data_IF_625638511503
#
_entry.id   IF_625638511503
#
_cell.length_a   1.000
_cell.length_b   1.000
_cell.length_c   1.000
_cell.angle_alpha   90.00
_cell.angle_beta   90.00
_cell.angle_gamma   90.00
#
_symmetry.space_group_name_H-M   'P 1'
#
loop_
_entity.id
_entity.type
_entity.pdbx_description
1 polymer ?
#
# COMPACT_ATOMS: atom_id res chain seq x y z
N UNK A 1 -7.42 22.28 -2.69
CA UNK A 1 -7.14 20.51 -3.54
C UNK A 1 -6.91 20.82 -5.11
N UNK A 2 -6.48 20.18 -5.21
CA UNK A 2 -6.98 20.26 -7.13
C UNK A 2 -8.28 19.17 -7.09
N UNK A 3 -9.09 20.25 -7.65
CA UNK A 3 -10.50 19.88 -8.13
C UNK A 3 -10.35 19.02 -8.40
N UNK A 4 -11.26 17.74 -8.61
CA UNK A 4 -10.96 16.78 -9.65
C UNK A 4 -10.99 16.93 -11.74
N UNK A 5 -11.74 17.90 -11.30
CA UNK A 5 -11.64 18.68 -12.61
C UNK A 5 -9.89 18.89 -12.98
N UNK A 6 -9.36 19.61 -11.91
CA UNK A 6 -7.85 19.61 -11.97
C UNK A 6 -6.93 18.22 -12.27
N UNK A 7 -7.15 17.13 -11.39
CA UNK A 7 -6.78 15.69 -11.75
C UNK A 7 -7.04 15.54 -12.97
N UNK A 8 -8.27 15.93 -13.78
CA UNK A 8 -8.58 15.25 -15.27
C UNK A 8 -7.89 16.55 -15.97
N UNK A 9 -7.44 17.32 -16.09
CA UNK A 9 -6.77 18.34 -16.12
C UNK A 9 -5.13 18.49 -16.69
N UNK A 10 -4.84 17.78 -15.66
CA UNK A 10 -3.26 17.10 -15.26
C UNK A 10 -2.89 15.97 -16.54
N UNK A 11 -4.06 14.57 -15.85
CA UNK A 11 -4.20 13.62 -16.62
C UNK A 11 -4.15 14.11 -18.54
N UNK A 12 -4.92 15.06 -18.70
CA UNK A 12 -5.26 15.10 -20.33
C UNK A 12 -4.01 15.61 -20.44
N UNK A 13 -3.24 16.35 -19.57
CA UNK A 13 -2.10 17.39 -20.30
C UNK A 13 -1.07 16.42 -20.18
N UNK A 14 -0.99 15.34 -19.26
CA UNK A 14 -0.05 14.10 -19.42
C UNK A 14 -0.13 13.36 -20.82
N UNK A 15 -1.63 13.37 -21.11
CA UNK A 15 -1.64 12.40 -22.39
C UNK A 15 -1.20 13.10 -23.90
N UNK A 16 -1.64 14.51 -23.65
CA UNK A 16 -1.31 15.78 -24.98
C UNK A 16 0.47 15.38 -25.00
N UNK A 17 1.06 15.60 -23.89
CA UNK A 17 2.00 16.14 -23.69
C UNK A 17 3.05 14.60 -24.46
N UNK A 18 2.44 13.63 -23.91
CA UNK A 18 3.07 12.17 -24.68
C UNK A 18 2.92 11.75 -25.75
N UNK A 19 1.03 12.23 -26.36
CA UNK A 19 1.19 11.87 -27.76
C UNK A 19 2.00 13.06 -28.59
N UNK A 20 2.82 14.10 -28.05
CA UNK A 20 3.78 15.48 -28.74
C UNK A 20 5.12 14.83 -29.00
N UNK A 21 5.06 13.18 -28.01
CA UNK A 21 6.76 13.16 -27.62
C UNK A 21 7.54 13.85 -26.95
N UNK A 22 7.12 14.76 -26.25
CA UNK A 22 7.48 15.87 -25.34
C UNK A 22 7.81 14.73 -23.70
N UNK A 23 7.16 14.30 -23.28
CA UNK A 23 7.09 13.79 -21.87
C UNK A 23 6.54 12.02 -21.81
N UNK A 24 7.35 11.44 -21.39
CA UNK A 24 6.57 10.10 -21.18
C UNK A 24 5.43 10.57 -20.20
N UNK A 25 4.43 10.19 -20.80
CA UNK A 25 2.96 9.89 -19.67
C UNK A 25 2.98 9.67 -18.05
N UNK A 26 4.14 8.34 -17.64
CA UNK A 26 4.18 8.14 -15.75
C UNK A 26 5.16 9.39 -15.73
N UNK A 27 6.50 10.01 -16.74
CA UNK A 27 7.20 10.75 -15.89
C UNK A 27 6.58 12.46 -15.37
N UNK A 28 5.47 12.78 -16.62
CA UNK A 28 4.80 14.13 -16.12
C UNK A 28 4.06 13.68 -14.98
N UNK A 29 2.95 12.78 -14.85
CA UNK A 29 2.57 12.03 -13.76
C UNK A 29 3.22 11.74 -12.24
N UNK A 30 4.18 11.26 -12.52
CA UNK A 30 5.03 11.54 -11.20
C UNK A 30 5.84 12.99 -10.83
N UNK A 31 6.23 14.08 -11.66
CA UNK A 31 6.59 15.20 -11.22
C UNK A 31 5.45 15.95 -10.89
N UNK A 32 4.03 15.42 -11.11
CA UNK A 32 2.47 16.12 -10.57
C UNK A 32 2.69 15.73 -9.33
N UNK A 33 2.55 14.50 -9.40
CA UNK A 33 2.11 13.61 -7.71
C UNK A 33 3.43 14.25 -6.68
N UNK A 34 4.99 14.03 -6.74
CA UNK A 34 5.99 14.40 -6.06
C UNK A 34 5.62 15.68 -5.58
N UNK A 35 5.01 16.57 -6.22
CA UNK A 35 5.07 18.08 -5.99
C UNK A 35 6.23 18.39 -5.85
N UNK A 36 6.57 19.66 -5.45
CA UNK A 36 7.29 20.80 -5.60
C UNK A 36 8.53 20.27 -3.99
N UNK A 37 9.79 19.89 -4.20
CA UNK A 37 10.32 19.76 -2.82
C UNK A 37 9.86 20.24 -1.31
N UNK A 38 9.82 18.80 -0.86
CA UNK A 38 9.45 19.43 0.79
C UNK A 38 10.55 20.65 1.54
N UNK A 39 10.20 21.40 1.93
CA UNK A 39 10.80 22.11 2.88
C UNK A 39 11.31 21.47 4.08
N UNK A 40 12.87 21.74 4.15
CA UNK A 40 13.43 21.23 5.40
C UNK A 40 12.95 21.11 6.45
N UNK A 41 12.47 20.27 7.29
CA UNK A 41 12.27 21.01 8.38
C UNK A 41 13.55 20.44 9.54
N UNK A 42 14.07 21.79 10.02
CA UNK A 42 15.26 22.59 11.07
C UNK A 42 15.08 21.29 11.88
N UNK A 43 14.74 20.71 12.48
CA UNK A 43 14.14 19.35 13.78
C UNK A 43 15.29 17.72 13.24
N UNK A 44 15.47 17.61 11.84
CA UNK A 44 15.44 16.72 11.26
C UNK A 44 17.02 16.47 10.56
N UNK A 45 17.80 15.44 11.01
CA UNK A 45 18.79 15.12 9.85
C UNK A 45 18.47 14.25 8.80
N UNK A 46 18.46 14.84 8.01
CA UNK A 46 18.10 13.87 6.73
C UNK A 46 19.52 13.52 6.16
N UNK A 47 19.64 12.21 5.90
CA UNK A 47 20.62 11.50 4.63
C UNK A 47 20.01 10.83 3.80
N UNK A 48 20.41 10.62 2.56
CA UNK A 48 20.19 9.81 1.31
C UNK A 48 21.51 8.92 1.35
N UNK A 49 20.57 7.62 1.44
CA UNK A 49 21.93 6.54 1.26
C UNK A 49 21.45 5.19 0.37
N UNK A 50 22.13 4.31 0.49
CA UNK A 50 21.86 3.00 -0.34
C UNK A 50 21.66 1.85 0.78
N UNK A 51 20.83 0.99 0.39
CA UNK A 51 20.77 -0.01 1.34
C UNK A 51 21.03 -1.75 0.25
N UNK A 52 22.12 -1.70 0.13
CA UNK A 52 22.83 -2.39 -0.71
C UNK A 52 22.38 -1.11 -2.35
N UNK A 53 21.54 -1.91 -3.21
CA UNK A 53 21.44 -1.42 -4.60
C UNK A 53 19.79 0.34 -3.96
N UNK A 54 19.41 -0.63 -3.19
CA UNK A 54 18.18 0.29 -3.08
C UNK A 54 18.29 1.96 -2.17
N UNK A 55 17.95 2.88 -2.74
CA UNK A 55 17.98 4.21 -2.42
C UNK A 55 16.88 4.30 -0.95
N UNK A 56 17.26 4.83 -0.21
CA UNK A 56 16.64 5.13 0.73
C UNK A 56 16.85 6.93 1.67
N UNK A 57 16.34 6.30 1.99
CA UNK A 57 16.12 7.95 2.62
C UNK A 57 16.00 7.89 4.26
N UNK A 58 16.93 8.76 5.30
CA UNK A 58 16.92 8.30 6.87
C UNK A 58 16.66 9.63 7.15
N UNK A 59 15.31 9.82 8.17
CA UNK A 59 15.54 11.47 8.79
C UNK A 59 15.32 10.68 10.24
N UNK A 60 16.42 11.34 10.81
CA UNK A 60 17.00 11.26 12.37
C UNK A 60 16.29 12.46 12.95
N UNK A 61 15.59 12.69 14.54
CA UNK A 61 15.68 13.63 15.39
C UNK A 61 17.44 14.18 15.57
N UNK A 62 17.21 15.50 15.55
CA UNK A 62 18.56 15.96 15.80
C UNK A 62 18.54 16.60 18.02
N UNK A 63 17.21 16.20 18.25
CA UNK A 63 17.48 16.38 19.48
C UNK A 63 17.84 15.17 20.17
N UNK A 64 18.98 15.01 21.13
CA UNK A 64 19.09 13.97 22.17
C UNK A 64 18.21 13.05 22.58
N UNK A 65 18.68 11.53 22.51
CA UNK A 65 17.58 10.37 23.40
C UNK A 65 18.48 9.57 24.39
N UNK A 66 17.50 9.86 25.27
CA UNK A 66 18.63 9.10 26.41
C UNK A 66 18.23 7.63 26.58
N UNK A 67 17.61 6.97 25.43
CA UNK A 67 17.66 5.75 25.12
C UNK A 67 17.45 5.08 23.32
N UNK A 68 17.88 4.46 22.79
CA UNK A 68 17.66 3.86 21.70
C UNK A 68 15.99 4.40 21.03
N UNK A 69 16.05 4.78 19.79
CA UNK A 69 14.52 5.50 19.36
C UNK A 69 13.84 4.13 18.88
N UNK A 70 12.78 3.87 18.77
CA UNK A 70 11.57 3.31 17.74
C UNK A 70 12.17 3.76 16.50
N UNK A 71 12.35 2.64 15.23
CA UNK A 71 11.94 2.95 13.99
C UNK A 71 10.94 2.48 13.21
N UNK A 72 10.70 3.15 12.60
CA UNK A 72 9.33 3.28 11.58
C UNK A 72 10.76 3.00 9.82
N UNK A 73 10.18 2.07 9.24
CA UNK A 73 10.48 1.77 7.78
C UNK A 73 8.82 1.87 7.14
N UNK A 74 8.67 2.95 6.21
CA UNK A 74 8.03 3.60 4.89
C UNK A 74 7.94 3.00 3.56
N UNK A 75 6.92 2.06 3.52
CA UNK A 75 6.65 2.10 1.78
C UNK A 75 5.90 3.60 1.52
N UNK A 76 6.43 3.52 0.39
CA UNK A 76 4.92 5.27 -0.33
C UNK A 76 4.07 4.05 -1.38
N UNK A 77 3.05 4.73 -0.83
CA UNK A 77 1.54 4.28 -2.10
C UNK A 77 1.89 4.78 -3.40
N UNK A 78 1.16 4.88 -4.85
CA UNK A 78 1.41 4.88 -5.69
C UNK A 78 1.43 4.06 -6.87
N UNK A 79 0.51 2.25 -6.40
CA UNK A 79 1.18 1.69 -7.24
C UNK A 79 2.49 1.15 -7.98
N UNK A 80 3.46 1.09 -7.25
CA UNK A 80 4.98 0.62 -7.80
C UNK A 80 5.16 1.49 -9.16
N UNK A 81 4.40 2.41 -9.14
CA UNK A 81 4.83 3.76 -10.47
C UNK A 81 4.90 5.08 -10.09
N UNK A 82 4.27 5.78 -8.75
CA UNK A 82 4.52 7.00 -8.71
C UNK A 82 4.63 6.94 -7.33
N UNK A 83 4.54 8.34 -6.53
CA UNK A 83 4.93 8.71 -5.71
C UNK A 83 6.39 8.78 -4.98
N UNK A 84 6.17 9.24 -3.77
CA UNK A 84 7.52 9.67 -2.85
C UNK A 84 6.99 10.05 -1.23
N UNK A 85 7.85 9.91 -0.70
CA UNK A 85 7.31 10.01 0.84
C UNK A 85 6.10 11.44 0.73
N UNK A 86 4.98 11.82 0.85
CA UNK A 86 4.13 13.15 1.11
C UNK A 86 4.88 13.71 2.06
N UNK A 87 5.17 15.31 1.70
CA UNK A 87 5.42 15.96 2.65
C UNK A 87 4.67 15.55 4.18
N UNK A 88 3.17 15.80 3.91
CA UNK A 88 2.41 15.75 4.86
C UNK A 88 2.97 14.83 5.94
N UNK A 89 3.24 13.57 5.64
CA UNK A 89 3.33 12.50 6.49
C UNK A 89 4.34 12.68 7.55
N UNK A 90 5.19 13.80 6.60
CA UNK A 90 6.75 14.47 7.21
C UNK A 90 6.78 15.27 8.32
N UNK A 91 5.35 16.25 8.14
CA UNK A 91 5.00 17.62 9.07
C UNK A 91 4.34 16.97 10.52
N UNK A 92 3.93 15.26 10.64
CA UNK A 92 2.77 15.22 11.03
C UNK A 92 2.97 13.79 12.40
N UNK A 93 3.98 13.27 12.04
CA UNK A 93 4.14 12.26 12.85
C UNK A 93 5.24 12.74 14.09
N UNK A 94 5.14 12.88 15.04
CA UNK A 94 5.61 13.53 16.38
C UNK A 94 7.43 13.18 16.02
N UNK A 95 8.22 13.47 15.60
CA UNK A 95 9.58 13.07 14.83
C UNK A 95 10.44 13.34 15.65
N UNK A 96 10.27 13.67 17.17
CA UNK A 96 10.86 13.98 18.38
C UNK A 96 11.46 12.35 19.20
N UNK A 97 10.90 11.46 18.74
CA UNK A 97 10.67 10.06 19.16
C UNK A 97 11.17 8.81 18.24
N UNK A 98 10.97 9.09 16.99
CA UNK A 98 11.16 8.12 16.13
C UNK A 98 12.14 8.34 14.97
N UNK A 99 13.11 7.22 14.55
CA UNK A 99 13.32 7.63 13.24
C UNK A 99 12.91 6.84 12.31
N UNK A 100 13.30 7.42 11.16
CA UNK A 100 12.29 7.32 10.02
C UNK A 100 13.23 6.65 8.67
N UNK A 101 12.59 5.60 8.07
CA UNK A 101 13.44 5.72 6.91
C UNK A 101 12.63 5.31 5.60
N UNK A 102 12.81 5.76 4.55
CA UNK A 102 11.57 5.95 3.43
C UNK A 102 12.49 4.66 2.33
N UNK A 103 12.30 4.05 2.15
CA UNK A 103 12.53 3.14 0.97
C UNK A 103 11.91 3.79 -0.13
N UNK A 104 12.91 3.97 -1.20
CA UNK A 104 13.23 4.27 -2.42
C UNK A 104 13.09 3.88 -3.74
N UNK A 105 11.97 2.64 -3.52
CA UNK A 105 11.88 1.18 -4.30
C UNK A 105 11.97 1.94 -5.68
N UNK A 106 12.68 0.77 -6.41
CA UNK A 106 13.20 1.40 -8.25
C UNK A 106 11.17 1.21 -8.89
N UNK A 107 10.89 2.20 -9.34
CA UNK A 107 9.43 2.16 -9.86
C UNK A 107 9.60 1.51 -11.46
N UNK A 108 8.02 1.28 -11.08
CA UNK A 108 7.63 0.51 -12.79
C UNK A 108 7.46 1.97 -13.58
N UNK A 109 6.98 1.92 -15.01
CA UNK A 109 7.35 1.01 -16.05
C UNK A 109 9.09 0.30 -15.64
N UNK A 110 9.61 1.47 -15.73
CA UNK A 110 11.59 1.40 -15.71
C UNK A 110 12.31 -0.14 -15.10
N UNK A 111 11.73 -0.43 -13.88
CA UNK A 111 11.61 -2.04 -13.26
C UNK A 111 10.39 -2.54 -12.95
N UNK A 112 10.43 -3.68 -13.86
CA UNK A 112 9.18 -4.90 -13.76
C UNK A 112 9.41 -5.57 -12.50
N UNK A 113 7.60 -5.45 -12.40
CA UNK A 113 7.49 -6.28 -11.20
C UNK A 113 8.33 -7.76 -11.03
N UNK A 114 8.85 -8.10 -9.82
CA UNK A 114 8.57 -8.01 -8.38
C UNK A 114 9.50 -7.26 -7.57
N UNK A 115 10.31 -5.99 -8.41
CA UNK A 115 11.52 -5.15 -7.69
C UNK A 115 11.01 -4.69 -7.16
N UNK A 116 10.06 -3.76 -7.13
CA UNK A 116 9.60 -2.97 -5.64
C UNK A 116 9.40 -3.46 -4.57
N UNK A 117 8.70 -4.79 -4.34
CA UNK A 117 8.98 -5.77 -3.68
C UNK A 117 10.15 -6.24 -2.79
N UNK A 118 11.13 -6.75 -3.67
CA UNK A 118 12.59 -7.04 -3.28
C UNK A 118 13.17 -6.00 -2.87
N UNK A 119 12.93 -4.54 -3.60
CA UNK A 119 13.94 -3.83 -2.78
C UNK A 119 13.48 -3.48 -1.62
N UNK A 120 12.10 -3.52 -1.25
CA UNK A 120 11.42 -3.31 0.23
C UNK A 120 11.97 -4.24 1.12
N UNK A 121 12.37 -5.52 0.99
CA UNK A 121 12.68 -6.89 1.77
C UNK A 121 13.92 -6.71 1.91
N UNK A 122 15.19 -5.80 1.09
CA UNK A 122 16.05 -5.79 0.79
C UNK A 122 16.31 -4.60 1.60
N UNK A 123 15.79 -3.58 1.75
CA UNK A 123 15.59 -2.60 2.36
C UNK A 123 15.47 -2.47 4.17
N UNK A 124 15.05 -3.39 4.16
CA UNK A 124 14.29 -3.79 5.72
C UNK A 124 14.84 -4.67 6.34
N UNK A 125 15.81 -5.73 6.10
CA UNK A 125 16.59 -6.56 5.97
C UNK A 125 17.99 -5.77 6.42
N UNK A 126 18.08 -4.91 5.72
CA UNK A 126 19.38 -4.06 5.70
C UNK A 126 19.34 -3.15 7.26
N UNK A 127 18.09 -2.58 7.29
CA UNK A 127 18.19 -1.70 8.20
C UNK A 127 18.00 -2.39 9.74
N UNK A 128 17.01 -3.49 9.92
CA UNK A 128 17.02 -4.42 10.66
C UNK A 128 18.53 -4.91 11.46
N UNK A 129 19.35 -5.06 10.77
CA UNK A 129 20.96 -5.90 10.96
C UNK A 129 21.50 -4.22 11.46
N UNK A 130 21.40 -3.30 11.08
CA UNK A 130 22.18 -1.96 11.61
C UNK A 130 21.59 -1.08 12.04
N UNK A 131 20.17 -1.03 12.79
CA UNK A 131 19.70 -0.35 13.10
C UNK A 131 20.07 0.49 14.14
N UNK A 132 20.99 0.00 15.11
CA UNK A 132 21.82 0.53 16.25
C UNK A 132 22.93 1.25 15.88
N UNK A 133 23.43 1.32 14.21
CA UNK A 133 24.41 2.47 13.86
C UNK A 133 23.67 3.87 13.54
N UNK A 134 22.07 3.63 13.67
CA UNK A 134 21.49 4.68 13.61
C UNK A 134 20.76 5.11 15.28
N UNK A 135 20.80 4.63 16.00
CA UNK A 135 20.32 4.84 17.38
C UNK A 135 18.81 4.18 17.23
N UNK A 136 18.92 3.80 16.77
CA UNK A 136 17.52 2.65 16.61
C UNK A 136 17.22 1.34 17.94
N UNK A 137 16.27 1.12 18.38
CA UNK A 137 16.59 -0.04 18.36
C UNK A 137 15.87 -1.27 17.87
N UNK A 138 16.99 -2.41 17.48
CA UNK A 138 16.25 -3.34 16.33
C UNK A 138 14.49 -4.19 16.77
N UNK A 139 14.72 -4.36 18.31
CA UNK A 139 13.27 -4.75 18.45
C UNK A 139 12.05 -3.90 18.89
N UNK A 140 12.10 -2.83 17.96
CA UNK A 140 11.46 -1.32 18.62
C UNK A 140 11.15 -1.11 16.71
N UNK A 141 11.38 -1.71 16.20
CA UNK A 141 11.12 -1.43 14.67
C UNK A 141 9.90 -2.03 13.90
N UNK A 142 8.99 -1.19 13.44
CA UNK A 142 7.22 -1.51 12.62
C UNK A 142 7.74 -0.86 10.79
N UNK A 143 7.17 -1.79 10.23
CA UNK A 143 7.10 -1.30 9.11
C UNK A 143 5.44 -0.90 8.66
N UNK A 144 5.41 0.10 7.77
CA UNK A 144 4.32 1.04 7.73
C UNK A 144 4.28 1.36 5.78
N UNK A 145 3.12 1.57 5.54
CA UNK A 145 2.48 1.20 4.18
C UNK A 145 1.34 1.98 3.49
N UNK A 146 1.26 3.38 2.81
CA UNK A 146 0.23 3.17 2.23
C UNK A 146 -0.49 2.89 1.15
N UNK A 147 -2.01 2.31 0.78
CA UNK A 147 -2.33 1.76 -1.05
C UNK A 147 -1.26 0.75 -0.96
N UNK A 148 -0.49 0.74 -2.39
CA UNK A 148 0.53 -0.05 -2.61
C UNK A 148 1.15 -0.38 -1.79
N UNK A 149 1.94 0.52 -1.15
CA UNK A 149 2.23 0.44 0.11
C UNK A 149 2.55 -0.63 0.90
N UNK A 150 1.41 -0.31 1.51
CA UNK A 150 0.54 -1.33 2.22
C UNK A 150 0.71 -2.93 1.77
N UNK A 151 0.44 -2.87 0.31
CA UNK A 151 1.00 -4.25 -0.15
C UNK A 151 2.78 -4.77 0.06
N UNK A 152 3.41 -3.79 -0.31
CA UNK A 152 4.90 -3.64 0.15
C UNK A 152 4.74 -4.27 1.41
N UNK A 153 4.63 -3.99 2.47
CA UNK A 153 4.45 -3.67 3.77
C UNK A 153 4.51 -5.21 3.95
N UNK A 154 3.13 -5.37 3.74
CA UNK A 154 2.35 -6.89 4.39
C UNK A 154 3.24 -8.14 3.55
N UNK A 155 3.79 -7.81 2.19
CA UNK A 155 4.72 -9.17 1.60
C UNK A 155 5.51 -9.09 2.23
N UNK A 156 6.66 -7.68 2.64
CA UNK A 156 7.61 -7.99 3.06
C UNK A 156 7.82 -8.18 4.80
N UNK A 157 6.49 -8.47 5.50
CA UNK A 157 6.52 -9.42 6.83
C UNK A 157 6.69 -10.26 7.00
N UNK A 158 5.37 -10.93 5.46
CA UNK A 158 5.21 -12.45 5.04
C UNK A 158 6.68 -13.12 5.00
N UNK A 159 7.56 -12.22 4.02
CA UNK A 159 9.17 -13.10 3.20
C UNK A 159 10.01 -13.02 4.81
N UNK A 160 9.81 -12.20 5.57
CA UNK A 160 10.63 -12.31 6.69
C UNK A 160 9.87 -12.89 8.00
N UNK A 161 9.15 -12.95 8.03
CA UNK A 161 8.33 -13.66 9.71
C UNK A 161 9.00 -14.78 9.69
N UNK A 162 9.16 -15.80 9.05
CA UNK A 162 10.38 -17.14 9.64
C UNK A 162 11.67 -17.02 9.40
N UNK A 163 12.34 -15.54 9.37
CA UNK A 163 13.55 -15.67 9.30
C UNK A 163 14.12 -15.25 10.92
N UNK A 164 15.49 -16.35 10.95
CA UNK A 164 15.98 -15.73 12.24
C UNK A 164 17.13 -15.26 12.32
N UNK A 165 17.25 -15.23 11.24
CA UNK A 165 19.13 -14.50 11.48
C UNK A 165 19.22 -12.70 11.02
N UNK A 166 17.77 -12.55 11.61
CA UNK A 166 17.36 -10.95 11.80
C UNK A 166 16.78 -10.62 13.01
N UNK A 167 16.31 -9.48 13.61
CA UNK A 167 15.52 -8.80 14.37
C UNK A 167 14.06 -8.78 14.12
N UNK A 168 12.97 -9.14 14.43
CA UNK A 168 12.04 -9.43 14.33
C UNK A 168 11.22 -8.10 14.00
N UNK A 169 10.49 -8.03 13.29
CA UNK A 169 9.55 -7.02 12.46
C UNK A 169 8.51 -6.76 14.14
N UNK A 170 8.17 -5.94 14.98
CA UNK A 170 7.29 -5.34 16.03
C UNK A 170 5.85 -5.33 15.77
N UNK A 171 5.65 -4.61 14.78
CA UNK A 171 4.30 -4.41 14.10
C UNK A 171 4.09 -3.84 13.08
N UNK A 172 3.00 -4.12 11.97
CA UNK A 172 3.10 -3.78 10.55
C UNK A 172 1.98 -2.78 10.74
N UNK A 173 2.08 -1.27 10.16
CA UNK A 173 1.02 -0.40 9.91
C UNK A 173 0.22 -0.23 8.47
N UNK A 174 -0.63 -0.99 8.40
CA UNK A 174 -1.18 -1.01 6.79
C UNK A 174 -2.33 0.04 6.89
N UNK A 175 -2.35 1.55 5.92
CA UNK A 175 -2.85 2.43 5.82
C UNK A 175 -3.35 2.15 4.43
N UNK A 176 -5.36 2.52 4.80
CA UNK A 176 -6.03 1.64 3.16
C UNK A 176 -5.03 0.58 2.21
N UNK A 177 -4.44 -0.41 2.60
CA UNK A 177 -3.91 -1.25 1.98
C UNK A 177 -4.09 -1.61 0.60
N UNK A 178 -3.82 -2.18 -0.48
CA UNK A 178 -4.17 -3.12 -1.40
C UNK A 178 -4.03 -4.49 -0.98
N UNK A 179 -4.86 -5.86 -0.92
CA UNK A 179 -4.06 -6.89 -0.44
C UNK A 179 -4.42 -7.97 -1.29
N UNK A 180 -5.09 -7.67 -2.51
CA UNK A 180 -5.57 -9.02 -3.31
C UNK A 180 -6.22 -8.28 -4.36
N UNK A 181 -6.40 -9.46 -5.62
CA UNK A 181 -6.47 -9.14 -7.08
C UNK A 181 -7.65 -10.22 -7.89
N UNK A 182 -7.69 -11.23 -6.47
CA UNK A 182 -8.52 -12.05 -7.33
C UNK A 182 -10.13 -11.81 -7.23
N UNK A 183 -10.81 -11.19 -6.31
CA UNK A 183 -12.20 -10.25 -6.21
C UNK A 183 -12.38 -8.22 -6.69
N UNK A 184 -13.17 -8.04 -8.10
CA UNK A 184 -12.97 -7.22 -8.10
C UNK A 184 -14.75 -6.78 -8.03
N UNK A 185 -15.19 -7.54 -7.25
CA UNK A 185 -17.05 -7.59 -6.72
C UNK A 185 -17.28 -7.20 -4.98
N UNK A 186 -16.56 -7.19 -4.63
CA UNK A 186 -16.57 -6.93 -3.10
C UNK A 186 -17.49 -5.82 -3.10
N UNK A 187 -18.60 -5.86 -2.04
CA UNK A 187 -19.12 -4.48 -1.42
C UNK A 187 -18.73 -2.88 -1.81
N UNK A 188 -17.45 -2.95 -1.25
CA UNK A 188 -16.42 -1.79 -1.76
C UNK A 188 -16.39 -1.30 -2.97
N UNK A 189 -16.23 -2.21 -3.65
CA UNK A 189 -15.84 -1.65 -4.97
C UNK A 189 -16.95 -1.32 -6.00
N UNK A 190 -18.43 -2.29 -5.21
CA UNK A 190 -19.74 -1.55 -6.21
C UNK A 190 -19.76 -0.78 -4.99
N UNK A 191 -20.18 -0.35 -4.23
CA UNK A 191 -20.05 1.20 -3.44
C UNK A 191 -19.31 2.09 -4.06
N UNK A 192 -18.13 2.04 -4.12
CA UNK A 192 -17.25 2.90 -4.34
C UNK A 192 -16.78 3.45 -5.69
N UNK A 193 -17.44 2.37 -6.42
CA UNK A 193 -16.95 2.08 -8.00
C UNK A 193 -16.53 3.33 -8.73
N UNK A 194 -16.86 4.70 -8.45
CA UNK A 194 -17.08 5.82 -9.04
C UNK A 194 -16.77 6.91 -8.27
N UNK A 195 -16.53 6.79 -6.97
CA UNK A 195 -15.69 7.27 -5.99
C UNK A 195 -14.47 7.66 -5.60
N UNK A 196 -14.22 9.21 -5.15
CA UNK A 196 -12.74 9.86 -5.08
C UNK A 196 -11.91 10.01 -5.64
N UNK A 197 -10.80 9.61 -5.18
CA UNK A 197 -9.20 9.61 -6.37
C UNK A 197 -8.95 8.56 -7.16
N UNK A 198 -9.53 7.50 -6.61
CA UNK A 198 -9.80 5.89 -6.72
C UNK A 198 -10.59 5.34 -7.29
N UNK A 199 -11.17 5.44 -8.27
CA UNK A 199 -12.15 4.61 -9.03
C UNK A 199 -12.08 3.05 -9.63
N UNK A 200 -12.53 1.79 -9.27
CA UNK A 200 -12.64 0.32 -9.59
C UNK A 200 -11.85 0.44 -10.95
N UNK A 201 -12.11 1.06 -12.00
CA UNK A 201 -11.52 1.01 -13.35
C UNK A 201 -10.28 1.53 -13.34
N UNK A 202 -9.78 2.73 -12.46
CA UNK A 202 -8.55 3.15 -12.71
C UNK A 202 -7.60 2.28 -11.55
N UNK A 203 -8.48 2.19 -10.69
CA UNK A 203 -7.43 0.83 -10.17
C UNK A 203 -7.10 -0.09 -10.54
N UNK A 204 -7.59 -0.94 -11.68
CA UNK A 204 -7.30 -2.13 -12.21
C UNK A 204 -6.60 -1.74 -13.32
N UNK A 205 -6.65 -0.73 -14.14
CA UNK A 205 -5.95 0.48 -14.92
C UNK A 205 -4.40 0.43 -14.83
N UNK A 206 -4.09 0.84 -13.55
CA UNK A 206 -3.09 0.77 -12.65
C UNK A 206 -1.99 -0.61 -12.43
N UNK A 207 -3.20 -1.50 -12.10
CA UNK A 207 -2.69 -2.68 -11.77
C UNK A 207 -1.95 -3.36 -13.54
N UNK A 208 -2.63 -3.22 -13.72
CA UNK A 208 -2.47 -3.88 -15.75
C UNK A 208 -1.05 -2.88 -15.94
N UNK A 209 -0.86 -1.35 -15.87
CA UNK A 209 0.28 -0.36 -16.33
C UNK A 209 1.49 -1.29 -15.24
N UNK A 210 1.36 -1.14 -13.89
CA UNK A 210 2.45 -2.18 -13.25
C UNK A 210 2.93 -3.55 -13.64
N UNK A 211 2.47 -3.88 -14.12
CA UNK A 211 2.51 -5.48 -14.61
C UNK A 211 3.05 -5.19 -15.91
N UNK A 212 2.66 -4.07 -16.32
CA UNK A 212 2.95 -4.04 -17.88
C UNK A 212 2.28 -4.57 -19.00
N UNK A 213 0.74 -4.98 -18.58
CA UNK A 213 -0.03 -5.70 -19.29
C UNK A 213 -1.20 -4.65 -20.32
N UNK A 214 -2.12 -5.14 -21.61
CA UNK A 214 -3.02 -4.50 -21.95
C UNK A 214 -3.68 -4.03 -21.50
N UNK A 215 -4.18 -2.83 -21.32
CA UNK A 215 -5.43 -2.14 -20.65
C UNK A 215 -6.99 -3.36 -21.51
N UNK A 216 -6.70 -3.85 -22.62
CA UNK A 216 -8.02 -4.58 -23.34
C UNK A 216 -8.19 -5.64 -22.19
N UNK A 217 -7.39 -5.80 -21.05
CA UNK A 217 -7.77 -7.03 -20.28
C UNK A 217 -8.75 -6.79 -19.11
N UNK A 218 -9.15 -5.15 -18.65
CA UNK A 218 -9.75 -4.71 -18.17
C UNK A 218 -11.21 -5.09 -17.77
N UNK A 219 -11.72 -4.71 -18.82
CA UNK A 219 -13.59 -5.57 -18.78
C UNK A 219 -13.39 -7.43 -18.30
N UNK A 220 -12.82 -8.06 -18.58
CA UNK A 220 -12.69 -9.55 -18.37
C UNK A 220 -11.99 -9.71 -16.57
N UNK A 221 -11.23 -8.95 -16.30
CA UNK A 221 -10.67 -9.08 -15.49
C UNK A 221 -11.95 -8.21 -14.18
N UNK A 222 -12.38 -6.86 -14.09
CA UNK A 222 -13.69 -6.71 -13.71
C UNK A 222 -15.08 -7.42 -13.39
N UNK A 223 -14.98 -8.16 -14.85
CA UNK A 223 -16.04 -9.59 -14.67
C UNK A 223 -15.28 -10.75 -13.85
N UNK A 224 -14.36 -10.69 -13.89
CA UNK A 224 -13.76 -11.65 -12.79
C UNK A 224 -13.58 -13.07 -13.78
N UNK A 225 -12.95 -12.91 -15.56
CA UNK A 225 -13.09 -14.24 -16.09
C UNK A 225 -11.47 -14.66 -16.30
N UNK A 226 -10.57 -13.86 -15.37
CA UNK A 226 -9.21 -13.95 -15.04
C UNK A 226 -8.89 -14.97 -14.05
N UNK A 227 -10.36 -15.68 -13.34
CA UNK A 227 -9.86 -16.31 -12.31
C UNK A 227 -10.17 -17.93 -12.32
N UNK A 228 -10.11 -19.07 -12.59
CA UNK A 228 -10.65 -20.23 -12.39
C UNK A 228 -11.30 -20.39 -11.32
N UNK A 229 -12.09 -21.72 -11.73
CA UNK A 229 -13.20 -22.16 -10.64
C UNK A 229 -12.40 -22.54 -9.11
N UNK A 230 -11.48 -23.34 -9.30
CA UNK A 230 -10.52 -23.80 -8.29
C UNK A 230 -9.90 -22.92 -7.63
N UNK A 231 -9.79 -22.09 -8.15
CA UNK A 231 -8.65 -20.73 -7.44
C UNK A 231 -9.87 -20.03 -6.41
N UNK A 232 -11.01 -19.68 -7.14
CA UNK A 232 -12.06 -19.37 -6.39
C UNK A 232 -12.93 -20.01 -5.18
N UNK A 233 -12.92 -21.86 -5.69
CA UNK A 233 -13.13 -22.60 -4.28
C UNK A 233 -12.27 -22.36 -3.38
N UNK A 234 -10.92 -22.19 -3.74
CA UNK A 234 -9.77 -22.59 -2.84
C UNK A 234 -9.25 -21.21 -2.00
N UNK A 235 -9.91 -19.79 -2.49
CA UNK A 235 -9.74 -18.58 -2.11
C UNK A 235 -10.84 -17.96 -1.42
N UNK A 236 -11.74 -18.69 -1.55
CA UNK A 236 -13.27 -18.42 -1.03
C UNK A 236 -13.56 -18.26 0.69
N UNK A 237 -12.55 -19.08 1.36
CA UNK A 237 -12.15 -19.08 2.51
C UNK A 237 -12.01 -17.64 2.94
N UNK A 238 -11.04 -17.03 2.17
CA UNK A 238 -9.96 -16.16 2.58
C UNK A 238 -10.65 -14.56 1.66
N UNK A 239 -11.66 -14.83 0.58
CA UNK A 239 -11.56 -13.66 -0.23
C UNK A 239 -13.06 -13.79 -0.58
N UNK A 240 -14.16 -13.37 0.24
CA UNK A 240 -15.35 -13.91 -0.01
C UNK A 240 -16.37 -12.71 0.65
N UNK A 241 -17.68 -12.13 0.15
CA UNK A 241 -18.52 -10.70 0.36
C UNK A 241 -19.09 -11.55 1.86
N UNK A 242 -19.42 -12.31 1.96
CA UNK A 242 -20.33 -13.16 3.36
C UNK A 242 -18.93 -12.79 4.37
N UNK A 243 -17.80 -12.88 4.17
CA UNK A 243 -16.63 -12.27 5.39
C UNK A 243 -16.92 -11.04 5.66
N UNK A 244 -17.55 -10.13 5.00
CA UNK A 244 -17.19 -8.69 5.03
C UNK A 244 -18.68 -8.49 6.17
N UNK A 245 -18.31 -7.91 7.60
CA UNK A 245 -19.78 -7.05 8.03
C UNK A 245 -21.25 -6.84 7.35
N UNK A 246 -21.78 -6.96 7.76
CA UNK A 246 -22.93 -6.62 7.43
C UNK A 246 -23.59 -5.32 7.07
N UNK A 247 -22.85 -4.06 8.18
CA UNK A 247 -23.38 -3.00 7.94
C UNK A 247 -22.10 -2.19 6.60
N UNK A 248 -21.77 -3.20 6.13
CA UNK A 248 -20.50 -2.78 5.51
C UNK A 248 -20.97 -3.23 3.61
N UNK A 249 -22.16 -3.96 3.19
CA UNK A 249 -22.93 -4.77 2.85
C UNK A 249 -24.17 -3.86 1.96
N UNK A 250 -24.48 -2.73 2.92
CA UNK A 250 -25.61 -2.07 2.18
C UNK A 250 -25.66 -2.21 0.56
N UNK A 251 -26.56 -2.34 -0.10
CA UNK A 251 -27.00 -2.21 -1.28
C UNK A 251 -26.26 -3.03 -2.50
N UNK A 252 -25.12 -3.97 -1.82
CA UNK A 252 -24.22 -4.96 -2.60
C UNK A 252 -25.34 -5.92 -3.19
N UNK A 253 -24.92 -6.19 -4.56
CA UNK A 253 -25.49 -7.53 -4.89
C UNK A 253 -24.57 -8.00 -5.96
N UNK A 254 -24.76 -9.63 -5.39
CA UNK A 254 -23.76 -10.56 -6.15
C UNK A 254 -23.78 -10.19 -7.43
N UNK A 255 -22.31 -10.21 -7.99
CA UNK A 255 -22.27 -10.42 -9.81
C UNK A 255 -22.67 -11.73 -10.16
N UNK A 256 -23.31 -11.69 -11.55
CA UNK A 256 -23.31 -13.12 -12.45
C UNK A 256 -22.01 -13.65 -12.65
N UNK A 257 -22.18 -14.84 -12.69
CA UNK A 257 -21.13 -15.75 -12.47
C UNK A 257 -20.41 -15.12 -14.46
N UNK A 258 -19.02 -15.04 -14.41
CA UNK A 258 -18.51 -14.49 -15.46
C UNK A 258 -18.07 -15.88 -16.02
N UNK A 259 -17.47 -16.10 -17.44
CA UNK A 259 -16.91 -17.25 -18.08
C UNK A 259 -15.43 -17.09 -17.67
N UNK A 260 -14.71 -18.18 -17.17
CA UNK A 260 -13.20 -18.16 -17.31
C UNK A 260 -12.40 -17.97 -19.07
N UNK A 261 -11.63 -17.31 -19.29
CA UNK A 261 -10.94 -16.86 -19.98
C UNK A 261 -9.78 -17.39 -19.86
N UNK A 262 -8.62 -18.71 -20.45
CA UNK A 262 -7.58 -19.11 -19.69
C UNK A 262 -6.64 -18.11 -20.41
N UNK A 263 -6.93 -17.60 -21.21
CA UNK A 263 -5.37 -16.45 -21.68
C UNK A 263 -5.63 -15.09 -20.74
N UNK A 264 -6.61 -14.78 -20.43
CA UNK A 264 -6.50 -13.62 -19.44
C UNK A 264 -5.95 -14.26 -18.30
N UNK A 265 -6.16 -15.42 -17.67
CA UNK A 265 -5.08 -16.24 -16.98
C UNK A 265 -4.26 -15.88 -16.65
N UNK A 266 -3.26 -16.48 -17.63
CA UNK A 266 -1.98 -16.55 -18.02
C UNK A 266 -1.34 -15.35 -18.13
N UNK A 267 -1.99 -14.34 -18.70
CA UNK A 267 -1.55 -12.77 -19.21
C UNK A 267 -1.78 -12.38 -17.69
N UNK A 268 -2.26 -12.59 -16.63
CA UNK A 268 -2.44 -11.97 -15.15
C UNK A 268 -1.59 -12.60 -14.53
N UNK A 269 -1.32 -13.74 -14.04
CA UNK A 269 -0.41 -14.48 -13.58
C UNK A 269 -0.14 -14.15 -12.33
N UNK A 270 0.48 -12.97 -12.23
CA UNK A 270 1.89 -12.34 -11.56
C UNK A 270 0.71 -11.87 -10.69
N UNK A 271 -0.75 -11.51 -10.71
CA UNK A 271 -1.82 -10.82 -10.06
C UNK A 271 -1.74 -11.87 -8.16
N UNK A 272 -1.73 -13.25 -9.08
CA UNK A 272 -1.65 -14.58 -7.86
C UNK A 272 -0.51 -14.55 -7.06
N UNK A 273 0.28 -13.66 -7.14
CA UNK A 273 1.61 -13.98 -6.35
C UNK A 273 1.14 -13.28 -4.94
N UNK A 274 2.02 -13.87 -3.82
CA UNK A 274 1.51 -13.33 -2.40
C UNK A 274 2.08 -11.59 -2.18
N UNK A 275 3.49 -11.93 -3.04
CA UNK A 275 4.01 -10.56 -3.22
C UNK A 275 3.42 -9.71 -3.83
N UNK A 276 2.05 -9.62 -4.63
CA UNK A 276 0.99 -8.90 -5.42
C UNK A 276 -0.43 -9.03 -4.39
N UNK A 277 -0.64 -9.75 -3.96
CA UNK A 277 -1.88 -10.00 -3.61
C UNK A 277 -1.73 -10.65 -2.08
N UNK A 278 -1.07 -10.16 -0.88
CA UNK A 278 -0.62 -11.30 -0.09
C UNK A 278 -1.90 -11.71 1.06
N UNK A 279 -3.24 -11.58 0.71
CA UNK A 279 -4.28 -11.63 1.09
C UNK A 279 -4.12 -13.73 0.96
N UNK A 280 -3.93 -13.72 -0.13
CA UNK A 280 -3.45 -15.51 -0.70
C UNK A 280 -2.19 -15.97 0.17
N UNK A 281 -1.55 -15.59 0.95
CA UNK A 281 -0.48 -16.30 1.61
C UNK A 281 -1.04 -17.34 2.95
N UNK A 282 -0.50 -18.52 2.81
CA UNK A 282 -0.94 -19.17 3.04
C UNK A 282 -1.40 -19.05 4.87
N UNK A 283 -2.08 -19.86 5.44
CA UNK A 283 -2.50 -19.68 7.21
C UNK A 283 -0.82 -19.76 8.04
N UNK A 284 0.02 -20.74 7.58
CA UNK A 284 0.93 -21.24 8.63
C UNK A 284 1.94 -19.96 7.87
N UNK A 285 2.08 -19.20 7.26
CA UNK A 285 2.86 -17.62 7.53
C UNK A 285 2.04 -16.47 8.13
N UNK A 286 0.46 -16.50 7.74
CA UNK A 286 -0.59 -15.01 8.36
C UNK A 286 -0.35 -15.54 9.88
N UNK A 287 -0.60 -17.02 10.49
CA UNK A 287 -0.64 -16.84 11.93
C UNK A 287 0.91 -16.34 13.24
N UNK A 288 2.16 -16.13 12.28
CA UNK A 288 3.38 -15.82 12.72
C UNK A 288 3.39 -14.57 12.33
N UNK A 289 2.54 -13.07 11.49
CA UNK A 289 2.78 -12.06 11.43
C UNK A 289 2.85 -11.33 12.70
N UNK A 290 3.30 -9.96 12.80
CA UNK A 290 3.49 -9.06 14.14
C UNK A 290 2.10 -8.42 14.30
N UNK A 291 2.32 -7.97 15.14
CA UNK A 291 1.16 -7.61 15.32
C UNK A 291 0.27 -5.99 14.43
N UNK A 292 -0.70 -6.28 13.94
CA UNK A 292 -1.04 -5.31 12.81
C UNK A 292 -2.38 -4.07 13.13
N UNK A 293 -1.88 -3.18 12.83
CA UNK A 293 -2.87 -2.11 12.44
C UNK A 293 -3.06 -1.97 11.55
N UNK A 294 -4.59 -1.55 10.77
CA UNK A 294 -5.00 -1.57 9.74
C UNK A 294 -6.36 -0.23 9.78
N UNK A 295 -5.71 0.61 8.96
CA UNK A 295 -6.44 1.60 8.84
C UNK A 295 -7.19 1.83 7.15
N UNK A 296 -8.97 1.49 7.38
CA UNK A 296 -9.38 1.55 6.43
C UNK A 296 -10.60 2.52 6.49
N UNK A 297 -10.78 3.47 5.13
CA UNK A 297 -12.16 4.49 5.13
C UNK A 297 -12.83 3.88 4.10
N UNK A 298 -14.07 4.63 4.33
CA UNK A 298 -15.61 4.29 4.08
C UNK A 298 -15.39 4.39 2.79
N UNK A 299 -15.01 5.27 1.67
CA UNK A 299 -15.18 5.96 0.83
C UNK A 299 -14.40 5.36 -0.33
N UNK A 300 -13.54 4.21 -0.12
CA UNK A 300 -12.53 3.57 -1.04
C UNK A 300 -13.07 2.07 -1.18
N UNK A 301 -12.54 1.87 -2.29
CA UNK A 301 -13.01 0.74 -3.19
C UNK A 301 -11.79 -0.67 -2.17
N UNK A 302 -10.62 -0.03 -1.81
CA UNK A 302 -9.60 -1.14 -1.26
C UNK A 302 -10.65 -1.29 0.38
N UNK A 303 -11.60 -0.29 0.93
CA UNK A 303 -12.11 -1.00 2.45
C UNK A 303 -12.04 -2.18 3.14
N UNK A 304 -12.59 -3.17 1.90
CA UNK A 304 -13.06 -4.52 1.92
C UNK A 304 -11.68 -5.44 1.76
N UNK A 305 -10.71 -4.93 1.13
CA UNK A 305 -9.24 -5.52 1.29
C UNK A 305 -9.05 -5.82 2.91
N UNK A 306 -9.06 -4.47 3.53
CA UNK A 306 -8.36 -4.18 4.93
C UNK A 306 -9.60 -5.20 5.93
N UNK A 307 -10.68 -4.80 5.65
CA UNK A 307 -11.63 -5.57 6.59
C UNK A 307 -11.48 -7.20 6.39
N UNK A 308 -11.01 -7.79 5.17
CA UNK A 308 -11.10 -9.21 4.83
C UNK A 308 -9.40 -9.87 5.65
N UNK A 309 -8.63 -8.90 5.62
CA UNK A 309 -7.25 -9.28 5.72
C UNK A 309 -7.58 -9.20 7.52
N UNK A 310 -7.69 -7.97 8.33
CA UNK A 310 -7.93 -8.14 9.73
C UNK A 310 -8.73 -9.16 9.96
N UNK A 311 -10.08 -9.41 9.65
CA UNK A 311 -10.23 -11.24 9.64
C UNK A 311 -9.62 -12.30 10.28
N UNK A 312 -8.96 -12.00 8.85
CA UNK A 312 -7.92 -13.30 8.47
C UNK A 312 -6.80 -13.14 9.63
N UNK A 313 -6.09 -12.17 9.72
CA UNK A 313 -5.43 -12.56 10.82
C UNK A 313 -5.72 -12.43 11.89
N UNK A 314 -7.04 -12.30 12.13
CA UNK A 314 -7.77 -12.66 13.41
C UNK A 314 -7.71 -13.94 14.00
N UNK A 315 -8.55 -14.48 13.02
CA UNK A 315 -8.68 -16.10 13.02
C UNK A 315 -7.68 -17.01 13.01
N UNK A 316 -6.19 -16.47 12.76
CA UNK A 316 -4.86 -16.74 12.85
C UNK A 316 -4.37 -16.09 14.26
N UNK A 317 -5.09 -15.92 14.95
CA UNK A 317 -4.35 -15.32 16.35
C UNK A 317 -3.73 -13.96 16.27
N UNK A 318 -3.15 -13.79 15.18
CA UNK A 318 -2.89 -12.03 15.28
C UNK A 318 -3.42 -10.77 15.92
N UNK A 319 -2.82 -10.35 16.22
CA UNK A 319 -3.23 -9.31 17.34
C UNK A 319 -3.53 -7.87 16.22
N UNK A 320 -4.81 -7.78 16.29
CA UNK A 320 -5.20 -6.23 15.00
C UNK A 320 -5.77 -5.11 16.03
N UNK A 321 -5.01 -4.15 15.63
CA UNK A 321 -5.94 -2.75 16.10
C UNK A 321 -6.45 -2.26 14.68
N UNK A 322 -7.35 -2.09 14.67
CA UNK A 322 -8.08 -1.59 13.51
C UNK A 322 -8.79 -0.18 13.63
N UNK A 323 -8.94 0.52 12.80
CA UNK A 323 -9.43 2.25 12.55
C UNK A 323 -10.35 2.65 11.37
N UNK A 324 -11.14 2.54 11.72
CA UNK A 324 -12.19 3.14 10.52
C UNK A 324 -12.34 4.80 10.83
N UNK A 325 -12.45 5.30 9.32
CA UNK A 325 -12.31 6.80 9.00
C UNK A 325 -13.45 6.62 7.99
N UNK A 326 -14.86 7.28 8.95
CA UNK A 326 -16.28 6.88 7.96
C UNK A 326 -15.90 7.83 6.73
N UNK A 327 -15.49 9.44 7.43
CA UNK A 327 -15.57 10.29 5.81
C UNK A 327 -14.31 10.53 5.53
N UNK A 328 -13.73 9.14 5.83
CA UNK A 328 -12.21 8.86 4.56
C UNK A 328 -12.65 8.34 3.21
N UNK A 329 -11.60 8.93 2.52
CA UNK A 329 -11.41 8.31 1.32
C UNK A 329 -9.67 7.77 0.87
N UNK A 330 -9.56 7.44 -0.62
CA UNK A 330 -8.41 6.18 -0.46
C UNK A 330 -7.18 7.99 -1.11
N UNK A 331 -6.46 7.77 -0.40
CA UNK A 331 -4.80 9.01 -0.31
C UNK A 331 -5.43 9.80 0.67
N UNK A 332 -6.37 9.69 1.74
CA UNK A 332 -7.20 10.81 2.65
C UNK A 332 -6.11 11.36 3.02
N UNK A 333 -4.87 10.70 3.28
CA UNK A 333 -3.70 11.02 3.85
C UNK A 333 -2.84 12.12 3.48
N UNK A 334 -3.18 12.24 1.99
CA UNK A 334 -2.23 13.77 1.07
C UNK A 334 -2.71 14.53 1.84
N UNK A 335 -4.01 14.80 2.29
CA UNK A 335 -4.67 15.95 2.59
C UNK A 335 -4.90 16.52 4.07
N UNK A 336 -3.87 15.45 4.84
CA UNK A 336 -3.63 16.32 5.88
C UNK A 336 -2.73 17.27 6.65
N UNK A 337 -3.24 18.31 6.73
CA UNK A 337 -2.44 19.50 7.22
C UNK A 337 -3.31 20.53 6.62
N UNK A 338 -4.47 20.61 5.77
CA UNK A 338 -5.04 21.41 5.27
C UNK A 338 -6.47 21.68 6.00
N UNK A 339 -6.63 21.11 7.35
CA UNK A 339 -7.30 21.64 8.16
C UNK A 339 -8.43 20.65 8.15
N UNK A 340 -8.98 19.75 7.06
CA UNK A 340 -10.37 19.12 6.63
C UNK A 340 -10.40 18.04 6.99
N UNK A 341 -9.17 16.84 7.84
CA UNK A 341 -9.60 16.34 8.11
C UNK A 341 -8.29 16.26 9.50
N UNK A 342 -8.94 15.47 10.76
CA UNK A 342 -8.40 15.02 12.17
C UNK A 342 -8.47 13.58 12.27
N UNK A 343 -7.33 13.08 12.42
CA UNK A 343 -7.44 11.60 13.11
C UNK A 343 -7.71 11.62 14.10
N UNK A 344 -8.92 10.91 14.72
CA UNK A 344 -8.53 10.30 15.92
C UNK A 344 -7.78 10.78 16.63
N UNK A 345 -7.69 11.26 17.97
CA UNK A 345 -6.42 11.50 19.33
C UNK A 345 -6.04 10.28 19.23
N UNK A 346 -6.35 9.15 19.22
CA UNK A 346 -6.07 7.83 19.95
C UNK A 346 -4.25 7.25 18.32
N UNK A 347 -4.39 8.35 17.20
CA UNK A 347 -3.84 7.40 15.99
C UNK A 347 -1.81 7.60 16.05
N UNK A 348 -1.86 8.90 17.05
CA UNK A 348 -0.05 8.83 17.66
C UNK A 348 0.08 8.16 18.68
N UNK A 349 -0.88 7.19 19.50
CA UNK A 349 -0.14 6.28 20.41
C UNK A 349 -0.51 4.93 19.83
N UNK A 350 -0.60 4.59 18.43
CA UNK A 350 -0.30 3.44 18.12
C UNK A 350 1.21 3.15 16.80
N UNK A 351 1.28 4.21 17.38
CA UNK A 351 3.05 4.47 16.74
C UNK A 351 4.09 4.31 17.59
#
# INVERSE_FOLDING_TARGET
LPSILQLRHLEWTANKSASLGICKKHVLMRMISNGLRARRASELLVKDLHFGEVPVRIYLPRSPSASKRRGVILFHGGCGMYGSISKELKEKITWKVLSFISSRYRLSPEHRYPTQSLDCVTATTHFLRTAESYGVDPDRIIVCGDSAGGTFATSTCQELVNRTDIPKIRAQLLIYPFLQSLNFNLPSHQKNASIGLMSLERMVCFILMYLRKDCSLMEAILAGSHIPESMNLKYRKWIHPDLIPEKFKQDYKPPLPASYIPQVHEETKEMFDTRFSPLLAEDAVVGHLPDTCIITCEHDVLRDDGLLYKKRLEDNNVKVTWCHIEEGFHGVLCFLGYGIFSFPSNFCSLL
#
